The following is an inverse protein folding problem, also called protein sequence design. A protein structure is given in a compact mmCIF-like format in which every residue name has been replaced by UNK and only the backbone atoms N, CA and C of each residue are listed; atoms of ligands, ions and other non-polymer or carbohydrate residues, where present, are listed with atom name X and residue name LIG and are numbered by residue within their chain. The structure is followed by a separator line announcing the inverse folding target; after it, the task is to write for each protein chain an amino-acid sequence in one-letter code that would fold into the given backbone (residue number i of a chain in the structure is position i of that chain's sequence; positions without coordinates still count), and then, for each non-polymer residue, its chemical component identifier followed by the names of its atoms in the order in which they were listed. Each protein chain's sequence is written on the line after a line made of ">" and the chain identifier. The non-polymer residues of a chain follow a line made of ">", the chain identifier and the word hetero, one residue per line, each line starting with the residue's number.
data_IF_826594927326
#
_entry.id   IF_826594927326
#
_cell.length_a   1.000
_cell.length_b   1.000
_cell.length_c   1.000
_cell.angle_alpha   90.00
_cell.angle_beta   90.00
_cell.angle_gamma   90.00
#
_symmetry.space_group_name_H-M   'P 1'
#
loop_
_entity.id
_entity.type
_entity.pdbx_description
1 polymer ?
#
# COMPACT_ATOMS: atom_id res chain seq x y z
N UNK A 1 6.76 17.56 -3.71
CA UNK A 1 6.34 15.66 -3.96
C UNK A 1 4.41 15.92 -3.79
N UNK A 2 4.32 14.45 -4.60
CA UNK A 2 3.30 13.98 -4.82
C UNK A 2 3.45 12.65 -4.28
N UNK A 3 2.58 12.20 -3.12
CA UNK A 3 2.80 11.20 -2.15
C UNK A 3 1.38 10.12 -2.69
N UNK A 4 1.49 8.88 -3.07
CA UNK A 4 0.46 8.02 -3.17
C UNK A 4 0.78 6.81 -2.08
N UNK A 5 -0.23 5.88 -1.63
CA UNK A 5 0.05 4.57 -1.69
C UNK A 5 -0.36 3.77 -1.93
N UNK A 6 0.09 2.66 -2.42
CA UNK A 6 -0.51 1.58 -3.43
C UNK A 6 -0.38 0.36 -2.44
N UNK A 7 -1.53 -0.33 -2.39
CA UNK A 7 -1.43 -1.38 -2.13
C UNK A 7 -1.20 -2.38 -3.26
N UNK A 8 -1.01 -3.85 -3.66
CA UNK A 8 -1.17 -4.64 -3.62
C UNK A 8 -1.95 -5.81 -3.23
N UNK A 9 -3.21 -6.86 -3.42
CA UNK A 9 -3.92 -7.61 -2.62
C UNK A 9 -4.03 -8.84 -3.58
N UNK A 10 -3.95 -10.39 -3.17
CA UNK A 10 -4.27 -11.13 -4.14
C UNK A 10 -4.39 -12.76 -2.70
N UNK A 11 -4.93 -13.91 -3.45
CA UNK A 11 -4.52 -15.05 -2.69
C UNK A 11 -3.24 -14.97 -2.53
N UNK A 12 -2.86 -15.82 -1.62
CA UNK A 12 -1.70 -16.70 -1.47
C UNK A 12 -1.63 -17.83 -2.66
N UNK A 13 -0.43 -18.04 -3.02
CA UNK A 13 -0.12 -18.61 -4.29
C UNK A 13 -0.78 -18.55 -5.96
N UNK A 14 -1.79 -17.45 -5.83
CA UNK A 14 -2.00 -17.04 -6.91
C UNK A 14 -0.79 -16.51 -7.86
N UNK A 15 -1.15 -16.12 -8.84
CA UNK A 15 -0.02 -15.20 -10.00
C UNK A 15 -0.64 -13.93 -9.35
N UNK A 16 1.08 -13.29 -9.33
CA UNK A 16 1.44 -11.88 -8.72
C UNK A 16 0.18 -10.57 -10.21
N UNK A 17 0.19 -11.38 -11.68
CA UNK A 17 -0.76 -10.38 -12.24
C UNK A 17 -2.49 -10.52 -12.05
N UNK A 18 -2.30 -11.77 -11.27
CA UNK A 18 -4.04 -11.80 -11.14
C UNK A 18 -3.90 -10.98 -9.35
N UNK A 19 -3.52 -10.27 -8.97
CA UNK A 19 -3.35 -9.20 -7.77
C UNK A 19 -4.08 -8.40 -7.96
N UNK A 20 -5.14 -7.61 -6.75
CA UNK A 20 -5.71 -6.25 -7.54
C UNK A 20 -5.13 -5.35 -6.69
N UNK A 21 -4.67 -3.77 -8.11
CA UNK A 21 -3.92 -3.30 -7.73
C UNK A 21 -4.94 -1.38 -7.17
N UNK A 22 -5.03 -0.66 -6.14
CA UNK A 22 -4.99 0.06 -5.47
C UNK A 22 -4.21 1.29 -4.82
N UNK A 23 -4.92 2.20 -5.82
CA UNK A 23 -4.20 3.78 -5.15
C UNK A 23 -5.18 4.57 -3.87
N UNK A 24 -4.27 4.80 -2.98
CA UNK A 24 -4.88 5.62 -2.30
C UNK A 24 -4.20 7.54 -2.10
N UNK A 25 -5.06 8.36 -1.68
CA UNK A 25 -3.93 9.94 -1.83
C UNK A 25 -3.87 10.37 -0.35
N UNK A 26 -4.43 9.94 0.46
CA UNK A 26 -4.07 9.69 2.13
C UNK A 26 -4.52 8.79 3.09
N UNK A 27 -3.71 8.82 4.00
CA UNK A 27 -3.72 7.59 4.98
C UNK A 27 -4.92 7.65 5.33
N UNK A 28 -5.35 8.40 5.39
CA UNK A 28 -7.42 8.42 5.95
C UNK A 28 -8.09 7.51 5.05
N UNK A 29 -8.06 7.61 3.90
CA UNK A 29 -8.87 6.69 2.98
C UNK A 29 -8.16 5.45 2.76
N UNK A 30 -7.10 5.08 2.87
CA UNK A 30 -6.72 4.27 3.51
C UNK A 30 -7.30 3.31 4.48
N UNK A 31 -7.51 3.95 5.55
CA UNK A 31 -8.04 3.31 6.86
C UNK A 31 -9.38 3.23 6.62
N UNK A 32 -10.00 4.20 6.15
CA UNK A 32 -11.71 4.28 5.90
C UNK A 32 -11.69 2.50 5.31
N UNK A 33 -10.84 2.67 3.96
CA UNK A 33 -11.01 1.56 3.24
C UNK A 33 -11.11 -0.16 3.82
N UNK A 34 -9.59 -0.07 4.65
CA UNK A 34 -9.23 -1.07 5.67
C UNK A 34 -10.77 -1.80 7.10
N UNK A 35 -11.49 -0.36 7.27
CA UNK A 35 -12.25 -0.20 7.85
C UNK A 35 -13.72 -1.30 7.63
N UNK A 36 -13.42 -1.32 6.14
CA UNK A 36 -14.61 -1.80 5.66
C UNK A 36 -14.41 -3.10 5.36
N UNK A 37 -12.72 -3.20 4.83
CA UNK A 37 -12.38 -4.64 3.99
C UNK A 37 -10.79 -5.08 4.74
N UNK A 38 -11.27 -5.25 6.11
CA UNK A 38 -10.33 -6.03 6.62
C UNK A 38 -9.00 -7.00 6.40
N UNK A 39 -8.11 -7.02 6.69
CA UNK A 39 -6.84 -7.99 5.61
C UNK A 39 -7.73 -9.49 6.06
N UNK A 40 -7.73 -10.71 5.59
CA UNK A 40 -8.05 -11.99 5.41
C UNK A 40 -6.87 -12.82 5.46
N UNK A 41 -6.81 -14.09 6.31
CA UNK A 41 -5.76 -14.56 6.19
C UNK A 41 -4.88 -15.60 5.12
N UNK A 42 -6.35 -15.68 4.28
CA UNK A 42 -5.88 -16.40 2.52
C UNK A 42 -5.44 -15.59 1.50
N UNK A 43 -5.18 -13.98 1.99
CA UNK A 43 -4.62 -13.37 0.83
C UNK A 43 -3.42 -13.07 1.59
N UNK A 44 -2.25 -11.69 0.60
CA UNK A 44 -1.21 -11.20 0.70
C UNK A 44 -1.06 -10.04 0.54
N UNK A 45 -0.66 -9.40 0.91
CA UNK A 45 -0.79 -7.92 0.78
C UNK A 45 0.62 -7.42 0.64
N UNK A 46 0.65 -5.89 0.14
CA UNK A 46 2.07 -5.20 -0.39
C UNK A 46 1.32 -3.60 -0.31
N UNK A 47 1.98 -2.86 1.32
CA UNK A 47 1.40 -1.62 0.90
C UNK A 47 2.85 -1.13 0.90
N UNK A 48 2.69 -0.18 -0.22
CA UNK A 48 4.45 1.31 -0.93
C UNK A 48 3.05 2.19 -0.78
N UNK A 49 4.38 3.77 0.32
CA UNK A 49 4.30 4.78 -0.35
C UNK A 49 5.29 4.93 -0.52
N UNK A 50 5.11 5.62 -2.18
CA UNK A 50 5.53 6.20 -3.13
C UNK A 50 5.64 7.84 -3.12
N UNK A 51 6.69 8.43 -4.06
CA UNK A 51 6.99 9.64 -4.47
C UNK A 51 7.15 10.17 -5.22
N UNK A 52 6.15 8.80 -6.46
CA UNK A 52 6.12 8.95 -7.72
C UNK A 52 6.82 7.77 -8.28
N UNK A 53 6.77 8.13 -9.98
CA UNK A 53 7.46 7.06 -11.02
C UNK A 53 8.34 7.46 -11.44
N UNK A 54 9.19 6.22 -11.70
CA UNK A 54 10.90 6.44 -12.23
C UNK A 54 10.62 6.87 -13.87
N UNK A 55 11.25 7.31 -14.70
CA UNK A 55 11.10 7.19 -16.28
C UNK A 55 11.01 5.31 -17.06
N UNK A 56 11.09 4.46 -16.19
CA UNK A 56 10.78 3.24 -16.08
C UNK A 56 9.70 2.25 -16.00
N UNK A 57 8.76 3.67 -15.78
CA UNK A 57 7.76 3.09 -14.97
C UNK A 57 7.61 2.39 -13.34
N UNK A 58 8.83 2.46 -13.08
CA UNK A 58 8.74 1.88 -11.23
C UNK A 58 8.05 2.71 -10.05
N UNK A 59 7.52 2.44 -9.26
CA UNK A 59 7.54 3.65 -8.24
C UNK A 59 8.41 3.51 -7.46
N UNK A 60 8.66 5.15 -6.66
CA UNK A 60 9.68 5.25 -5.74
C UNK A 60 9.27 4.75 -4.38
N UNK A 61 9.51 3.70 -4.08
CA UNK A 61 9.16 3.24 -2.69
C UNK A 61 10.18 3.95 -1.28
N UNK A 62 8.83 4.72 -0.42
CA UNK A 62 9.64 5.14 0.86
C UNK A 62 9.81 4.20 1.71
N UNK A 63 8.41 3.65 2.02
CA UNK A 63 7.95 2.90 3.38
C UNK A 63 7.32 1.97 2.49
N UNK A 64 7.43 0.40 2.80
CA UNK A 64 6.67 -0.53 2.64
C UNK A 64 6.36 -1.01 3.65
N UNK A 65 4.99 -2.39 3.56
CA UNK A 65 5.14 -3.43 4.61
C UNK A 65 4.04 -4.23 3.78
N UNK A 66 4.03 -5.56 4.47
CA UNK A 66 3.03 -6.81 4.23
C UNK A 66 1.93 -6.71 5.36
N UNK A 67 2.06 -5.93 5.71
CA UNK A 67 0.60 -5.94 6.91
C UNK A 67 0.10 -4.37 7.25
N UNK A 68 -1.25 -4.11 6.88
CA UNK A 68 -1.73 -3.30 7.01
C UNK A 68 -1.45 -2.13 8.49
N UNK A 69 -1.57 -2.47 9.63
CA UNK A 69 -1.00 -2.03 11.30
C UNK A 69 0.48 -1.53 10.83
N UNK A 70 1.15 -2.36 10.42
CA UNK A 70 2.43 -2.19 10.16
C UNK A 70 3.04 -1.04 9.47
N UNK A 71 2.09 -0.88 8.49
CA UNK A 71 2.16 -0.15 6.96
C UNK A 71 1.86 1.62 7.65
N UNK A 72 0.82 1.59 8.23
CA UNK A 72 0.18 2.81 8.88
C UNK A 72 1.42 3.73 10.26
N UNK A 73 1.91 2.46 11.03
CA UNK A 73 3.17 2.72 12.18
C UNK A 73 4.13 3.27 11.21
N UNK A 74 4.85 2.43 10.15
CA UNK A 74 5.79 2.89 9.45
C UNK A 74 5.67 4.08 8.75
N UNK A 75 4.77 4.52 8.31
CA UNK A 75 3.98 5.75 7.68
C UNK A 75 4.16 7.05 8.51
N UNK A 76 3.38 6.80 9.44
CA UNK A 76 3.69 7.51 11.02
C UNK A 76 5.07 8.12 11.54
N UNK A 77 5.41 6.92 11.42
CA UNK A 77 7.61 7.38 12.30
C UNK A 77 8.34 7.94 11.27
N UNK A 78 7.37 7.64 9.89
CA UNK A 78 8.76 8.63 8.76
C UNK A 78 8.68 9.98 8.76
N UNK A 79 7.25 10.64 9.49
CA UNK A 79 7.03 11.78 9.52
C UNK A 79 6.20 12.23 8.49
N UNK A 80 5.94 12.32 7.37
CA UNK A 80 5.04 12.00 5.84
C UNK A 80 3.73 12.45 6.35
N UNK A 81 3.45 13.22 5.61
CA UNK A 81 2.21 13.43 6.10
C UNK A 81 1.14 13.54 4.55
N UNK A 82 0.64 12.71 4.41
CA UNK A 82 -0.21 11.98 3.50
C UNK A 82 -1.55 11.83 3.97
#
# INVERSE_FOLDING_TARGET
>A
MNYSILIAEGIKSSDYADYDVMEFLSLKDLQKYRASHPEKMKYKYSYLLSSGIRQDGRHIGIVNADHFKKFVKRVKESGINI
#
